data_IF_305630605744
#
_entry.id   IF_305630605744
#
_cell.length_a   1.000
_cell.length_b   1.000
_cell.length_c   1.000
_cell.angle_alpha   90.00
_cell.angle_beta   90.00
_cell.angle_gamma   90.00
#
_symmetry.space_group_name_H-M   'P 1'
#
loop_
_entity.id
_entity.type
_entity.pdbx_description
1 polymer ?
#
# COMPACT_ATOMS: atom_id res chain seq x y z
N UNK A 1 60.11 -7.44 -27.25
CA UNK A 1 58.91 -6.84 -27.35
C UNK A 1 57.80 -8.01 -26.85
N UNK A 2 58.44 -9.14 -26.22
CA UNK A 2 57.87 -10.11 -25.00
C UNK A 2 57.23 -9.19 -23.95
N UNK A 3 58.60 -8.96 -23.57
CA UNK A 3 58.91 -8.10 -22.16
C UNK A 3 57.92 -6.89 -22.05
N UNK A 4 57.94 -6.17 -23.27
CA UNK A 4 56.85 -4.93 -23.93
C UNK A 4 55.55 -5.24 -22.97
N UNK A 5 54.86 -6.41 -23.43
CA UNK A 5 53.74 -7.14 -24.07
C UNK A 5 53.35 -7.27 -22.41
N UNK A 6 54.52 -7.94 -21.63
CA UNK A 6 54.02 -8.04 -20.13
C UNK A 6 53.78 -7.01 -19.78
N UNK A 7 54.57 -5.65 -19.67
CA UNK A 7 54.32 -4.48 -19.11
C UNK A 7 52.96 -3.71 -19.36
N UNK A 8 52.79 -3.83 -20.27
CA UNK A 8 51.29 -3.11 -21.40
C UNK A 8 49.87 -4.25 -20.12
N UNK A 9 50.13 -5.75 -20.31
CA UNK A 9 49.06 -6.47 -19.38
C UNK A 9 49.12 -6.09 -18.22
N UNK A 10 50.26 -5.62 -17.21
CA UNK A 10 50.11 -5.11 -15.60
C UNK A 10 49.59 -4.19 -15.81
N UNK A 11 50.31 -3.40 -16.52
CA UNK A 11 49.65 -1.66 -16.67
C UNK A 11 48.07 -1.99 -16.76
N UNK A 12 47.59 -2.77 -17.77
CA UNK A 12 45.91 -2.34 -17.83
C UNK A 12 45.10 -3.12 -16.21
N UNK A 13 45.61 -4.36 -16.17
CA UNK A 13 44.94 -5.09 -15.01
C UNK A 13 45.42 -4.28 -13.58
N UNK A 14 45.86 -2.94 -13.48
CA UNK A 14 46.07 -2.09 -12.41
C UNK A 14 45.10 -0.87 -12.61
N UNK A 15 44.58 -0.59 -14.00
CA UNK A 15 43.54 0.20 -14.21
C UNK A 15 42.14 -0.32 -13.77
N UNK A 16 42.03 -1.70 -14.13
CA UNK A 16 41.16 -2.48 -14.00
C UNK A 16 40.81 -2.83 -12.10
N UNK A 17 41.57 -2.55 -11.76
CA UNK A 17 41.57 -2.85 -9.79
C UNK A 17 40.81 -1.28 -9.52
N UNK A 18 41.23 -0.39 -9.82
CA UNK A 18 40.95 1.17 -9.31
C UNK A 18 39.29 1.64 -10.24
N UNK A 19 39.02 0.89 -11.37
CA UNK A 19 37.59 0.51 -11.69
C UNK A 19 36.82 -0.52 -10.70
N UNK A 20 37.01 -1.41 -10.70
CA UNK A 20 36.47 -2.51 -9.42
C UNK A 20 36.02 -1.63 -7.85
N UNK A 21 36.90 -1.12 -7.46
CA UNK A 21 36.51 -0.48 -6.35
C UNK A 21 35.49 0.42 -6.29
N UNK A 22 35.67 1.55 -7.15
CA UNK A 22 34.89 2.10 -7.71
C UNK A 22 33.30 1.75 -7.84
N UNK A 23 33.79 0.90 -8.83
CA UNK A 23 32.00 0.16 -8.89
C UNK A 23 31.35 -0.71 -7.67
N UNK A 24 31.99 -1.18 -6.54
CA UNK A 24 31.37 -1.47 -5.72
C UNK A 24 31.34 -0.08 -4.50
N UNK A 25 31.66 0.55 -4.96
CA UNK A 25 31.42 2.05 -3.51
C UNK A 25 30.75 2.25 -4.58
N UNK A 26 30.15 2.68 -5.70
CA UNK A 26 28.53 3.27 -6.21
C UNK A 26 27.42 2.10 -5.86
N UNK A 27 27.72 1.11 -6.28
CA UNK A 27 26.86 0.01 -5.72
C UNK A 27 26.74 0.06 -4.50
N UNK A 28 27.07 0.12 -4.00
CA UNK A 28 27.15 0.36 -2.30
C UNK A 28 26.58 1.65 -1.92
N UNK A 29 26.63 3.10 -2.32
CA UNK A 29 26.19 4.21 -2.48
C UNK A 29 24.52 4.02 -3.00
N UNK A 30 24.28 3.05 -3.99
CA UNK A 30 22.71 2.33 -4.55
C UNK A 30 22.14 1.59 -3.72
N UNK A 31 22.70 0.86 -2.71
CA UNK A 31 22.21 -0.10 -2.08
C UNK A 31 21.86 0.68 -0.90
N UNK A 32 22.22 1.90 -0.62
CA UNK A 32 22.09 2.06 0.75
C UNK A 32 20.93 3.33 0.57
N UNK A 33 21.02 3.76 -0.76
CA UNK A 33 19.63 4.80 -0.89
C UNK A 33 18.47 3.95 -0.94
N UNK A 34 18.50 2.87 -1.83
CA UNK A 34 17.18 1.53 -2.21
C UNK A 34 17.04 1.29 -0.61
N UNK A 35 17.81 0.73 0.45
CA UNK A 35 17.39 0.16 1.38
C UNK A 35 17.05 1.26 2.82
N UNK A 36 17.38 2.58 2.34
CA UNK A 36 16.54 3.63 3.09
C UNK A 36 15.14 3.72 2.64
N UNK A 37 14.69 3.60 1.68
CA UNK A 37 13.49 3.49 0.60
C UNK A 37 12.44 2.41 1.09
N UNK A 38 13.33 1.58 1.03
CA UNK A 38 12.14 0.50 1.72
C UNK A 38 12.05 0.42 3.39
N UNK A 39 12.79 0.65 4.51
CA UNK A 39 12.68 1.12 5.21
C UNK A 39 11.27 2.12 5.50
N UNK A 40 11.30 3.09 4.99
CA UNK A 40 10.22 4.24 4.98
C UNK A 40 9.16 3.71 4.23
N UNK A 41 8.85 2.81 3.46
CA UNK A 41 7.74 2.42 3.03
C UNK A 41 6.93 1.32 3.81
N UNK A 42 8.15 0.41 4.59
CA UNK A 42 8.10 -0.55 5.82
C UNK A 42 7.17 0.64 7.11
N UNK A 43 8.16 1.30 7.16
CA UNK A 43 6.97 2.26 7.85
C UNK A 43 5.83 3.34 7.22
N UNK A 44 5.69 3.58 6.97
CA UNK A 44 4.37 3.81 5.90
C UNK A 44 3.37 3.20 6.21
N UNK A 45 3.66 1.41 5.85
CA UNK A 45 2.61 0.56 6.03
C UNK A 45 2.22 0.14 7.51
N UNK A 46 3.15 0.39 8.18
CA UNK A 46 3.37 0.21 9.63
C UNK A 46 1.77 1.32 10.28
N UNK A 47 2.02 2.69 9.69
CA UNK A 47 1.49 3.92 10.29
C UNK A 47 -0.07 3.48 9.81
N UNK A 48 -0.09 2.92 8.30
CA UNK A 48 -1.67 2.22 8.16
C UNK A 48 -2.27 1.81 8.73
N UNK A 49 -2.08 0.81 9.75
CA UNK A 49 -2.43 -0.53 10.68
C UNK A 49 -2.52 -0.05 11.43
N UNK A 50 -1.46 0.71 12.26
CA UNK A 50 -1.30 1.28 13.97
C UNK A 50 -2.35 2.48 13.92
N UNK A 51 -2.03 3.44 12.66
CA UNK A 51 -2.99 5.05 13.13
C UNK A 51 -3.68 5.31 12.03
N UNK A 52 -4.08 4.05 11.49
CA UNK A 52 -5.10 4.14 10.01
C UNK A 52 -4.79 5.57 9.04
N UNK A 53 -3.69 5.80 8.84
CA UNK A 53 -3.03 7.35 8.09
C UNK A 53 -2.25 6.87 7.30
N UNK A 54 -2.50 7.90 6.09
CA UNK A 54 -1.12 7.96 4.90
C UNK A 54 -0.12 8.86 6.06
N UNK A 55 0.76 8.67 5.83
CA UNK A 55 2.07 9.63 6.77
C UNK A 55 2.85 10.16 5.50
N UNK A 56 3.37 11.61 5.82
CA UNK A 56 4.79 11.76 4.85
C UNK A 56 5.95 11.77 4.88
N UNK A 57 6.22 11.61 4.10
CA UNK A 57 8.21 11.51 4.23
C UNK A 57 8.92 11.73 5.70
N UNK A 58 8.29 13.39 5.38
CA UNK A 58 8.69 14.10 6.82
C UNK A 58 8.33 13.52 7.88
N UNK A 59 7.04 13.21 8.22
CA UNK A 59 6.66 12.78 9.51
C UNK A 59 7.12 11.56 9.93
N UNK A 60 7.60 10.85 9.13
CA UNK A 60 8.68 9.43 8.79
C UNK A 60 9.91 9.37 9.54
N UNK A 61 10.38 10.52 8.95
CA UNK A 61 11.67 11.20 9.08
C UNK A 61 12.06 11.49 10.58
N UNK A 62 11.17 12.46 10.99
CA UNK A 62 11.23 13.55 12.40
C UNK A 62 10.80 11.73 13.31
N UNK A 63 9.82 11.22 13.25
CA UNK A 63 9.48 10.32 14.57
C UNK A 63 10.42 9.06 14.57
N UNK A 64 10.70 8.68 13.23
CA UNK A 64 11.64 7.20 13.45
C UNK A 64 13.07 7.65 13.34
N UNK A 65 13.84 8.88 13.40
CA UNK A 65 14.97 8.83 12.92
C UNK A 65 15.56 8.15 11.76
N UNK A 66 15.00 7.98 10.45
CA UNK A 66 15.33 7.55 8.78
C UNK A 66 16.24 8.81 8.25
N UNK A 67 17.33 8.93 9.24
CA UNK A 67 18.75 8.72 8.57
C UNK A 67 18.45 9.73 6.79
N UNK A 68 18.20 10.79 6.24
CA UNK A 68 18.47 11.42 5.35
C UNK A 68 17.15 11.92 4.79
N UNK A 69 16.78 13.84 4.96
CA UNK A 69 15.69 14.23 4.02
C UNK A 69 15.80 13.98 2.56
N UNK A 70 16.13 12.90 1.96
CA UNK A 70 16.24 12.72 0.86
C UNK A 70 14.66 12.82 -0.25
N UNK A 71 13.86 11.75 0.58
CA UNK A 71 12.84 11.54 -0.02
C UNK A 71 12.09 12.63 0.38
N UNK A 72 11.46 13.53 -1.20
CA UNK A 72 11.10 15.04 -1.33
C UNK A 72 9.75 14.74 -2.60
N UNK A 73 8.79 14.81 -1.39
CA UNK A 73 7.51 14.39 -2.66
C UNK A 73 6.79 13.04 -2.32
N UNK A 74 5.53 12.66 -1.34
CA UNK A 74 5.05 11.67 -1.72
C UNK A 74 4.01 12.50 -2.63
N UNK A 75 3.64 11.86 -3.99
CA UNK A 75 2.45 12.38 -4.94
C UNK A 75 1.44 11.74 -4.50
N UNK A 76 0.57 12.78 -3.64
CA UNK A 76 -0.52 12.15 -3.64
C UNK A 76 -1.66 12.32 -4.49
N UNK A 77 -1.33 13.24 -5.70
CA UNK A 77 -2.46 13.24 -6.60
C UNK A 77 -2.13 12.23 -7.96
N UNK A 78 -2.66 10.76 -7.77
CA UNK A 78 -3.40 9.95 -8.61
C UNK A 78 -3.59 8.61 -7.95
N UNK A 79 -4.22 8.05 -6.78
CA UNK A 79 -4.94 7.07 -6.63
C UNK A 79 -3.70 5.67 -6.37
N UNK A 80 -2.10 6.31 -6.13
CA UNK A 80 -1.41 5.57 -6.69
C UNK A 80 -0.23 6.05 -5.47
N UNK A 81 0.10 4.99 -4.67
CA UNK A 81 1.35 5.29 -3.49
C UNK A 81 3.01 5.25 -4.21
N UNK A 82 3.08 6.59 -4.58
CA UNK A 82 4.73 6.90 -5.33
C UNK A 82 5.32 8.35 -4.60
N UNK A 83 6.72 8.05 -4.59
CA UNK A 83 7.46 9.09 -4.55
C UNK A 83 8.49 9.54 -5.45
N UNK A 84 8.79 10.10 -5.81
CA UNK A 84 9.57 10.78 -6.55
C UNK A 84 11.66 10.46 -6.42
N UNK A 85 12.50 9.51 -7.48
CA UNK A 85 13.60 9.19 -7.46
C UNK A 85 14.25 10.13 -6.90
N UNK A 86 15.13 9.42 -5.79
CA UNK A 86 15.67 10.16 -4.79
C UNK A 86 17.16 10.18 -5.41
N UNK A 87 17.81 9.45 -6.33
CA UNK A 87 18.99 9.24 -7.12
C UNK A 87 19.69 10.49 -6.86
N UNK A 88 20.74 10.59 -6.25
CA UNK A 88 21.34 11.71 -7.05
C UNK A 88 22.20 12.09 -8.05
N UNK A 89 22.28 13.45 -8.39
CA UNK A 89 22.67 13.58 -9.93
C UNK A 89 24.02 13.16 -9.91
N UNK A 90 25.21 13.36 -9.47
CA UNK A 90 26.24 12.41 -9.61
C UNK A 90 25.88 11.22 -10.21
N UNK A 91 24.99 9.58 -9.35
CA UNK A 91 24.60 8.46 -9.55
C UNK A 91 23.93 8.70 -11.13
N UNK A 92 22.72 9.63 -11.17
CA UNK A 92 22.50 9.40 -12.51
C UNK A 92 22.96 9.55 -13.33
N UNK A 93 23.81 9.92 -13.61
CA UNK A 93 24.91 10.15 -14.93
C UNK A 93 25.42 9.28 -14.82
N UNK A 94 25.74 8.36 -13.74
CA UNK A 94 26.82 7.16 -14.23
C UNK A 94 25.65 6.04 -14.62
N UNK A 95 25.64 5.39 -15.67
CA UNK A 95 24.93 4.14 -15.80
C UNK A 95 24.69 3.22 -15.43
N UNK A 96 25.81 2.66 -14.81
CA UNK A 96 25.92 1.43 -14.02
C UNK A 96 24.92 1.85 -12.82
N UNK A 97 25.26 3.04 -11.38
CA UNK A 97 24.26 3.65 -10.65
C UNK A 97 22.62 3.42 -11.51
N UNK A 98 22.86 4.01 -11.89
CA UNK A 98 21.33 4.34 -12.28
C UNK A 98 20.24 3.05 -12.54
N UNK A 99 21.48 2.50 -13.84
CA UNK A 99 20.61 1.10 -14.06
C UNK A 99 20.18 0.07 -12.90
N UNK A 100 21.90 0.27 -11.85
CA UNK A 100 21.19 -0.89 -10.55
C UNK A 100 19.92 -0.54 -9.91
N UNK A 101 20.23 0.99 -9.77
CA UNK A 101 18.75 2.03 -9.05
C UNK A 101 17.35 1.85 -9.20
N UNK A 102 17.16 1.48 -10.59
CA UNK A 102 16.08 1.53 -11.52
C UNK A 102 15.38 0.04 -11.49
N UNK A 103 16.36 -1.05 -11.18
CA UNK A 103 16.59 -2.56 -10.74
C UNK A 103 15.87 -3.03 -10.03
N UNK A 104 15.06 -4.36 -9.72
CA UNK A 104 14.49 -5.12 -8.72
C UNK A 104 15.98 -5.43 -7.76
N UNK A 105 17.21 -5.41 -8.04
CA UNK A 105 18.09 -6.11 -7.37
C UNK A 105 18.02 -6.26 -5.63
N UNK A 106 17.90 -4.62 -5.45
CA UNK A 106 17.52 -4.25 -3.65
C UNK A 106 16.14 -3.90 -3.23
N UNK A 107 14.99 -4.18 -4.16
CA UNK A 107 14.08 -3.48 -4.16
C UNK A 107 12.82 -4.93 -3.72
N UNK A 108 12.17 -4.80 -2.28
CA UNK A 108 11.48 -5.71 -2.20
C UNK A 108 9.75 -5.26 -1.58
N UNK A 109 9.83 -4.23 -1.76
CA UNK A 109 8.81 -3.46 -1.32
C UNK A 109 8.47 -2.12 -1.95
N UNK A 110 9.18 -1.96 -3.35
CA UNK A 110 9.53 -1.08 -3.98
C UNK A 110 9.34 -1.58 -5.90
N UNK A 111 9.33 -0.44 -6.51
CA UNK A 111 9.63 -0.56 -8.07
C UNK A 111 9.88 0.47 -8.55
N UNK A 112 10.49 0.87 -9.30
CA UNK A 112 11.02 2.07 -10.32
C UNK A 112 10.12 1.63 -11.63
N UNK A 113 9.68 2.82 -11.89
CA UNK A 113 8.69 3.42 -13.44
C UNK A 113 8.66 5.05 -13.17
N UNK A 114 9.46 5.29 -14.66
CA UNK A 114 9.21 7.04 -14.87
C UNK A 114 9.94 7.87 -13.55
N UNK A 115 10.91 7.89 -13.03
CA UNK A 115 11.45 8.93 -12.02
C UNK A 115 10.59 8.75 -11.05
N UNK A 116 9.66 7.62 -10.87
CA UNK A 116 9.04 7.52 -9.58
C UNK A 116 9.28 6.45 -8.64
N UNK A 117 8.94 5.86 -7.68
CA UNK A 117 8.94 4.84 -6.83
C UNK A 117 7.95 4.36 -6.30
N UNK A 118 7.31 3.51 -6.56
CA UNK A 118 6.11 2.77 -6.22
C UNK A 118 5.96 1.93 -5.03
N UNK A 119 5.25 2.02 -4.27
CA UNK A 119 4.93 1.24 -3.30
C UNK A 119 4.48 -0.49 -3.56
N UNK A 120 5.07 -1.61 -2.94
CA UNK A 120 4.29 -2.29 -3.23
C UNK A 120 4.52 -3.11 -1.64
N UNK A 121 3.09 -2.78 -0.79
CA UNK A 121 2.99 -2.96 0.36
C UNK A 121 3.18 -4.86 0.46
N UNK A 122 3.06 -5.19 1.70
CA UNK A 122 3.62 -6.01 1.57
C UNK A 122 2.45 -6.88 3.06
N UNK A 123 1.69 -6.12 4.03
CA UNK A 123 0.95 -6.30 4.36
C UNK A 123 -0.79 -6.44 3.83
N UNK A 124 -1.61 -7.65 3.49
CA UNK A 124 -2.68 -7.41 3.02
C UNK A 124 -4.24 -6.71 3.79
N UNK A 125 -3.79 -6.28 5.25
CA UNK A 125 -4.75 -5.39 5.53
C UNK A 125 -4.49 -4.01 5.26
N UNK A 126 -3.32 -4.08 5.61
CA UNK A 126 -2.52 -2.34 5.06
C UNK A 126 -2.90 -2.09 3.61
N UNK A 127 -2.76 -2.94 2.64
CA UNK A 127 -3.06 -3.02 1.10
C UNK A 127 -4.61 -3.00 1.17
N UNK A 128 -5.37 -3.49 2.03
CA UNK A 128 -7.14 -3.36 1.77
C UNK A 128 -6.87 -2.07 1.87
N UNK A 129 -7.05 -1.15 3.17
CA UNK A 129 -7.03 -0.31 3.74
C UNK A 129 -6.57 1.21 3.34
N UNK A 130 -5.20 0.82 2.68
CA UNK A 130 -4.65 1.92 1.63
C UNK A 130 -5.34 2.01 0.19
N UNK A 131 -5.99 0.71 -0.36
CA UNK A 131 -6.87 0.86 -1.50
C UNK A 131 -8.20 1.69 -0.82
N UNK A 132 -8.71 0.92 -0.14
CA UNK A 132 -10.07 1.87 0.33
C UNK A 132 -10.07 3.66 0.52
N UNK A 133 -9.02 3.56 1.22
CA UNK A 133 -8.67 5.10 1.75
C UNK A 133 -8.47 6.29 -0.08
N UNK A 134 -7.86 5.25 -0.82
CA UNK A 134 -7.44 6.17 -2.15
C UNK A 134 -8.92 5.85 -2.76
N UNK A 135 -9.50 5.23 -2.68
CA UNK A 135 -10.86 4.88 -3.37
C UNK A 135 -11.82 5.72 -3.06
N UNK A 136 -11.81 6.50 -2.04
CA UNK A 136 -13.07 7.55 -0.67
C UNK A 136 -11.44 8.68 -1.29
N UNK A 137 -10.71 8.62 -1.65
CA UNK A 137 -9.96 10.14 -1.39
C UNK A 137 -9.81 10.39 0.22
N UNK A 138 -9.72 9.74 0.52
CA UNK A 138 -8.89 10.48 2.38
C UNK A 138 -7.25 9.74 2.74
N UNK A 139 -7.07 10.04 3.97
CA UNK A 139 -5.72 10.04 4.39
C UNK A 139 -5.73 9.22 5.47
N UNK A 140 -7.07 9.50 6.27
CA UNK A 140 -7.14 8.92 7.49
C UNK A 140 -8.29 8.10 7.98
N UNK A 141 -8.82 7.22 8.70
CA UNK A 141 -9.41 6.66 9.20
C UNK A 141 -9.68 7.07 10.16
N UNK A 142 -10.91 8.14 10.56
CA UNK A 142 -10.72 8.44 11.80
C UNK A 142 -12.16 7.56 12.75
N UNK A 143 -12.14 7.79 14.12
CA UNK A 143 -12.99 6.97 14.76
C UNK A 143 -14.57 7.27 14.06
N UNK A 144 -15.45 6.27 14.44
CA UNK A 144 -16.94 6.89 14.21
C UNK A 144 -17.46 7.56 15.13
N UNK A 145 -17.95 8.98 14.73
CA UNK A 145 -18.43 9.99 15.49
C UNK A 145 -19.29 9.12 16.84
N UNK A 146 -19.87 9.42 17.67
CA UNK A 146 -20.67 9.11 18.50
C UNK A 146 -22.26 8.87 18.26
N UNK A 147 -22.10 10.48 17.60
CA UNK A 147 -23.55 10.44 16.62
C UNK A 147 -23.55 10.57 15.32
N UNK A 148 -25.05 10.32 14.30
CA UNK A 148 -24.72 10.89 13.21
C UNK A 148 -25.27 11.52 12.94
N UNK A 149 -23.84 12.69 12.02
CA UNK A 149 -24.37 14.27 11.39
C UNK A 149 -24.64 14.21 10.07
N UNK A 150 -23.98 13.58 9.59
CA UNK A 150 -24.27 13.71 7.46
C UNK A 150 -23.08 11.75 7.23
N UNK A 151 -23.49 11.43 6.19
CA UNK A 151 -22.66 10.67 5.43
C UNK A 151 -21.61 10.37 5.85
N UNK A 152 -20.61 9.75 6.44
CA UNK A 152 -19.53 9.12 6.49
C UNK A 152 -18.80 8.16 5.85
N UNK A 153 -18.05 8.82 5.07
CA UNK A 153 -17.57 8.00 3.77
C UNK A 153 -16.41 6.81 4.18
N UNK A 154 -15.68 6.96 5.49
CA UNK A 154 -15.20 5.86 6.26
C UNK A 154 -14.84 5.93 7.71
N UNK A 155 -15.32 5.24 8.60
CA UNK A 155 -14.58 5.09 9.47
C UNK A 155 -14.25 3.65 10.70
N UNK A 156 -13.81 4.02 11.53
CA UNK A 156 -13.75 2.59 12.37
C UNK A 156 -14.40 2.86 13.59
N UNK A 157 -14.77 1.48 14.13
CA UNK A 157 -15.27 1.77 15.41
C UNK A 157 -15.11 0.32 16.45
N UNK A 158 -14.14 0.31 17.22
CA UNK A 158 -14.32 -1.29 18.03
C UNK A 158 -13.13 -1.69 17.00
N UNK A 159 -13.19 -3.02 16.84
CA UNK A 159 -12.28 -3.80 15.96
C UNK A 159 -12.55 -4.08 14.36
N UNK A 160 -13.60 -3.11 14.17
CA UNK A 160 -14.59 -2.88 12.86
C UNK A 160 -14.27 -1.50 12.12
N UNK A 161 -13.79 -1.83 10.23
CA UNK A 161 -14.02 -0.73 9.62
C UNK A 161 -15.63 -0.84 9.30
N UNK A 162 -16.01 0.52 8.59
CA UNK A 162 -16.98 1.06 8.19
C UNK A 162 -17.37 1.88 7.32
N UNK A 163 -17.57 1.85 6.15
CA UNK A 163 -17.90 2.66 4.12
C UNK A 163 -18.84 2.81 4.59
N UNK A 164 -19.57 4.30 3.89
CA UNK A 164 -20.39 4.40 3.55
C UNK A 164 -21.92 4.65 4.78
N UNK A 165 -21.28 5.25 5.87
CA UNK A 165 -22.26 4.87 6.63
C UNK A 165 -23.81 6.24 6.78
N UNK A 166 -24.77 5.59 6.69
CA UNK A 166 -25.73 6.42 6.60
C UNK A 166 -26.67 6.63 7.57
N UNK A 167 -26.24 5.73 8.65
CA UNK A 167 -27.25 5.74 9.51
C UNK A 167 -26.29 5.08 11.14
N UNK A 168 -27.51 5.47 12.16
CA UNK A 168 -26.71 4.62 13.58
C UNK A 168 -28.29 4.52 13.79
N UNK A 169 -28.04 3.46 14.63
CA UNK A 169 -29.34 2.86 15.21
C UNK A 169 -28.53 2.23 17.47
N UNK A 170 -29.90 2.46 18.49
CA UNK A 170 -29.16 2.23 19.50
C UNK A 170 -29.14 0.72 19.07
N UNK A 171 -28.24 0.00 20.26
CA UNK A 171 -27.75 -1.18 20.11
C UNK A 171 -28.32 -1.62 20.98
N UNK A 172 -29.35 -2.39 21.41
CA UNK A 172 -30.01 -2.87 22.79
C UNK A 172 -29.19 -3.73 23.82
N UNK A 173 -28.24 -4.39 22.71
CA UNK A 173 -27.38 -5.49 23.45
C UNK A 173 -25.96 -5.34 24.48
N UNK A 174 -25.84 -3.74 24.45
CA UNK A 174 -25.34 -3.22 26.00
C UNK A 174 -25.58 -2.20 26.37
N UNK A 175 -25.57 -2.61 27.66
CA UNK A 175 -25.85 -1.15 28.86
C UNK A 175 -25.63 0.17 28.52
N UNK A 176 -24.81 0.34 27.15
CA UNK A 176 -24.00 1.76 27.08
C UNK A 176 -24.88 2.65 26.52
N UNK A 177 -26.13 2.33 25.80
CA UNK A 177 -27.53 3.15 25.12
C UNK A 177 -26.70 3.86 23.86
N UNK A 178 -25.35 3.46 23.26
CA UNK A 178 -24.55 4.13 22.43
C UNK A 178 -24.99 4.12 21.63
N UNK A 179 -25.68 4.80 20.19
CA UNK A 179 -25.81 5.06 19.07
C UNK A 179 -24.61 4.05 18.04
N UNK A 180 -24.87 3.23 17.23
CA UNK A 180 -23.55 2.30 16.13
C UNK A 180 -23.76 2.78 15.06
N UNK A 181 -22.58 2.38 13.99
CA UNK A 181 -23.40 2.74 12.60
C UNK A 181 -24.55 1.03 12.40
N UNK A 182 -25.50 1.41 11.65
CA UNK A 182 -26.62 0.56 11.77
C UNK A 182 -27.37 0.59 10.30
N UNK A 183 -26.59 1.68 9.20
CA UNK A 183 -26.96 1.29 7.65
C UNK A 183 -25.31 1.88 7.22
N UNK A 184 -24.93 0.68 5.86
CA UNK A 184 -23.47 1.36 6.19
C UNK A 184 -23.61 0.12 4.71
N UNK A 185 -22.80 0.86 3.83
CA UNK A 185 -22.27 0.10 2.35
C UNK A 185 -21.54 -1.65 2.59
N UNK A 186 -20.74 -1.70 3.46
CA UNK A 186 -19.47 -2.53 3.67
C UNK A 186 -19.14 -2.34 5.13
N UNK A 187 -18.58 -3.26 6.18
CA UNK A 187 -18.09 -3.17 7.24
C UNK A 187 -17.47 -4.84 7.43
N UNK A 188 -16.26 -4.66 8.07
CA UNK A 188 -15.38 -6.00 8.29
C UNK A 188 -14.68 -5.49 9.57
N UNK A 189 -14.06 -6.90 9.81
CA UNK A 189 -13.41 -6.82 11.31
C UNK A 189 -11.74 -6.58 11.02
N UNK A 190 -11.42 -5.98 11.75
CA UNK A 190 -9.87 -5.53 11.36
C UNK A 190 -8.93 -7.08 12.05
N UNK A 191 -9.25 -8.08 12.75
CA UNK A 191 -8.97 -9.13 12.94
C UNK A 191 -9.22 -10.31 12.66
N UNK A 192 -10.81 -10.21 11.60
CA UNK A 192 -10.62 -11.64 11.04
C UNK A 192 -10.64 -10.73 9.23
N UNK A 193 -10.17 -9.54 9.12
CA UNK A 193 -10.45 -9.38 7.56
C UNK A 193 -9.96 -10.57 6.20
N UNK A 194 -9.05 -11.09 6.92
CA UNK A 194 -8.67 -12.63 5.60
C UNK A 194 -10.08 -13.38 5.52
N UNK A 195 -10.58 -13.92 6.55
CA UNK A 195 -11.15 -15.03 6.41
C UNK A 195 -12.51 -14.54 7.03
N UNK A 196 -12.69 -13.94 7.68
CA UNK A 196 -14.26 -13.14 8.58
C UNK A 196 -14.70 -12.77 7.57
N UNK A 197 -16.61 -12.66 7.97
CA UNK A 197 -17.61 -12.44 6.99
C UNK A 197 -17.29 -10.57 6.66
N UNK A 198 -17.39 -10.19 5.40
CA UNK A 198 -17.66 -8.87 4.86
C UNK A 198 -19.27 -8.56 4.96
N UNK A 199 -19.35 -7.92 5.96
CA UNK A 199 -20.88 -7.41 6.01
C UNK A 199 -21.38 -6.38 4.67
N UNK A 200 -22.22 -6.28 4.04
CA UNK A 200 -22.79 -5.28 3.12
C UNK A 200 -24.21 -5.50 3.60
N UNK A 201 -25.15 -3.97 3.50
CA UNK A 201 -26.28 -3.79 3.26
C UNK A 201 -27.38 -4.66 2.06
N UNK A 202 -26.55 -4.88 0.79
CA UNK A 202 -27.03 -5.60 -0.20
C UNK A 202 -26.28 -5.49 -1.27
N UNK A 203 -26.16 -6.45 -2.15
CA UNK A 203 -25.17 -7.00 -3.50
C UNK A 203 -25.85 -5.84 -4.20
N UNK A 204 -24.85 -5.19 -4.74
CA UNK A 204 -25.08 -4.21 -6.02
C UNK A 204 -23.91 -4.43 -6.79
N UNK A 205 -24.31 -4.94 -8.12
CA UNK A 205 -23.34 -5.51 -8.85
C UNK A 205 -22.43 -4.03 -9.34
N UNK A 206 -22.93 -3.02 -9.54
CA UNK A 206 -22.68 -1.93 -10.48
C UNK A 206 -21.50 -1.06 -9.26
N UNK A 207 -22.16 -1.14 -7.86
CA UNK A 207 -21.08 -0.31 -6.82
C UNK A 207 -19.22 -0.86 -6.93
N UNK A 208 -18.50 0.28 -7.60
CA UNK A 208 -17.47 -0.25 -8.21
C UNK A 208 -16.35 -0.13 -6.61
N UNK A 209 -17.12 0.38 -5.91
CA UNK A 209 -15.96 -0.09 -4.33
C UNK A 209 -15.77 -1.80 -4.39
N UNK A 210 -16.42 -2.66 -4.67
CA UNK A 210 -16.47 -4.33 -4.90
C UNK A 210 -15.30 -4.87 -5.94
N UNK A 211 -15.11 -3.99 -6.62
CA UNK A 211 -13.59 -4.15 -7.62
C UNK A 211 -12.52 -3.95 -6.73
N UNK A 212 -12.49 -3.14 -5.28
CA UNK A 212 -11.39 -3.22 -5.04
C UNK A 212 -11.27 -4.86 -4.01
N UNK A 213 -11.91 -5.72 -4.10
CA UNK A 213 -11.61 -7.37 -3.52
C UNK A 213 -11.24 -8.36 -4.71
N UNK A 214 -10.57 -9.12 -4.33
CA UNK A 214 -9.91 -10.49 -5.36
C UNK A 214 -11.25 -11.07 -5.43
N UNK A 215 -11.26 -11.87 -6.85
CA UNK A 215 -12.22 -12.91 -6.88
C UNK A 215 -11.84 -14.09 -6.14
N UNK A 216 -12.55 -14.71 -5.39
CA UNK A 216 -13.03 -16.07 -4.44
C UNK A 216 -13.41 -15.06 -3.02
N UNK A 217 -13.65 -13.81 -2.87
CA UNK A 217 -14.03 -13.14 -1.76
C UNK A 217 -14.88 -13.29 -1.41
N UNK A 218 -15.48 -13.50 0.02
CA UNK A 218 -16.94 -13.72 0.58
C UNK A 218 -17.67 -12.72 1.29
N UNK A 219 -18.75 -11.76 0.87
CA UNK A 219 -19.71 -11.57 1.60
C UNK A 219 -21.17 -12.05 1.53
N UNK A 220 -21.26 -11.01 3.21
CA UNK A 220 -22.54 -11.68 3.82
C UNK A 220 -23.17 -10.10 3.86
N UNK A 221 -24.83 -10.83 3.05
CA UNK A 221 -25.65 -10.04 3.90
C UNK A 221 -26.22 -9.65 5.00
N UNK A 222 -27.08 -8.71 5.51
CA UNK A 222 -27.79 -8.62 6.81
C UNK A 222 -28.53 -9.44 7.23
N UNK A 223 -29.31 -10.39 6.11
CA UNK A 223 -29.72 -11.30 6.59
C UNK A 223 -29.12 -12.67 6.52
N UNK A 224 -28.35 -12.79 6.48
CA UNK A 224 -27.24 -13.81 6.74
C UNK A 224 -26.65 -14.69 5.33
N UNK A 225 -27.25 -13.69 3.75
CA UNK A 225 -26.88 -14.56 2.93
C UNK A 225 -25.84 -14.21 2.06
N UNK A 226 -25.57 -15.57 2.32
CA UNK A 226 -23.71 -15.43 1.43
C UNK A 226 -23.50 -15.80 -0.14
N UNK A 227 -22.46 -14.54 -0.65
CA UNK A 227 -21.89 -13.95 -2.02
C UNK A 227 -20.55 -14.48 -1.80
N UNK A 228 -20.32 -14.94 -3.41
CA UNK A 228 -18.77 -15.20 -3.68
C UNK A 228 -18.57 -14.18 -4.93
N UNK A 229 -17.59 -13.19 -4.68
CA UNK A 229 -17.20 -12.50 -5.77
C UNK A 229 -16.18 -13.62 -6.72
N UNK A 230 -17.35 -13.42 -8.17
CA UNK A 230 -16.42 -14.03 -9.05
C UNK A 230 -16.09 -13.32 -10.30
N UNK A 231 -15.92 -12.13 -10.47
CA UNK A 231 -15.90 -11.78 -11.32
C UNK A 231 -15.91 -9.97 -10.99
N UNK A 232 -14.72 -9.17 -12.10
CA UNK A 232 -14.33 -7.50 -12.28
C UNK A 232 -15.34 -6.58 -13.46
N UNK A 233 -15.00 -5.85 -12.96
CA UNK A 233 -16.11 -4.26 -13.69
C UNK A 233 -16.31 -5.15 -14.91
N UNK A 234 -15.39 -5.35 -16.10
CA UNK A 234 -14.90 -6.20 -17.31
C UNK A 234 -15.69 -7.68 -17.75
N UNK A 235 -16.43 -7.92 -16.42
CA UNK A 235 -17.25 -9.53 -16.49
C UNK A 235 -18.51 -9.91 -17.24
N UNK A 236 -18.08 -10.77 -18.63
CA UNK A 236 -19.26 -11.00 -19.44
C UNK A 236 -20.54 -11.25 -18.76
N UNK A 237 -20.40 -12.07 -17.70
CA UNK A 237 -21.24 -12.88 -16.52
C UNK A 237 -21.65 -12.04 -15.18
N UNK A 238 -22.55 -12.86 -14.53
CA UNK A 238 -22.48 -11.90 -13.07
C UNK A 238 -21.42 -11.94 -12.20
N UNK A 239 -21.27 -10.69 -11.62
CA UNK A 239 -19.82 -10.23 -10.28
C UNK A 239 -20.13 -11.06 -9.60
N UNK A 240 -21.68 -11.95 -9.10
CA UNK A 240 -21.43 -12.60 -7.88
C UNK A 240 -22.20 -13.60 -7.63
N UNK A 241 -21.89 -14.73 -6.95
CA UNK A 241 -22.67 -15.76 -6.92
C UNK A 241 -23.39 -15.80 -5.62
N UNK A 242 -24.46 -15.96 -5.40
CA UNK A 242 -25.19 -16.39 -3.97
C UNK A 242 -24.75 -17.55 -3.96
N UNK A 243 -24.39 -18.13 -2.74
CA UNK A 243 -24.23 -19.60 -2.40
C UNK A 243 -25.35 -20.38 -1.18
N UNK A 244 -26.02 -19.60 -0.83
CA UNK A 244 -27.49 -19.82 0.37
C UNK A 244 -28.33 -20.39 -0.66
N UNK A 245 -28.51 -20.49 -2.07
CA UNK A 245 -29.75 -21.23 -2.73
C UNK A 245 -28.65 -22.38 -2.59
N UNK A 246 -28.90 -23.76 -2.15
CA UNK A 246 -28.99 -24.86 -2.82
C UNK A 246 -30.23 -25.21 -3.62
N UNK A 247 -30.19 -25.98 -4.70
CA UNK A 247 -30.46 -26.37 -5.41
C UNK A 247 -31.01 -27.88 -4.46
#
# INVERSE_FOLDING_TARGET
MKKLILLLVLFLSINANSNFDNTQNIAKKVKEIIEMEERFINSFENHIIQDFRFVTPSYIADNELIINNSIKNFDKNQNILSFSSNLPEELQNDSFAKNLYESSTYRDRSYFIENKIYFNLQNPLAKLLATIMLYKNINSIDLCPEKYTSKIELCHLEDSIYVDVEKYDYVFEDSSYKEKPSKFLLAFSLNSFKNGPIIIEKIDEDEPIFNIFSNGTIFYDRDGIKYLKIGDENAKDKKFANLSVEE
#
